data_IF_173916305530
#
_entry.id   IF_173916305530
#
_cell.length_a   1.000
_cell.length_b   1.000
_cell.length_c   1.000
_cell.angle_alpha   90.00
_cell.angle_beta   90.00
_cell.angle_gamma   90.00
#
_symmetry.space_group_name_H-M   'P 1'
#
loop_
_entity.id
_entity.type
_entity.pdbx_description
1 polymer ?
#
# COMPACT_ATOMS: atom_id res chain seq x y z
N UNK A 1 23.26 -4.32 12.17
CA UNK A 1 22.33 -4.42 11.27
C UNK A 1 22.59 -3.65 9.85
N UNK A 2 22.98 -4.63 8.44
CA UNK A 2 23.32 -4.30 7.24
C UNK A 2 22.53 -3.02 6.79
N UNK A 3 24.06 -1.91 5.99
CA UNK A 3 22.62 -1.25 5.40
C UNK A 3 22.11 -1.87 4.21
N UNK A 4 21.09 -1.05 3.28
CA UNK A 4 20.56 -1.20 2.09
C UNK A 4 21.12 -1.23 1.30
N UNK A 5 21.36 -2.59 0.12
CA UNK A 5 21.96 -2.63 -0.79
C UNK A 5 21.15 -2.68 -2.51
N UNK A 6 21.48 -1.55 -3.25
CA UNK A 6 20.59 -1.92 -4.54
C UNK A 6 21.72 -2.49 -5.73
N UNK A 7 21.32 -3.75 -5.60
CA UNK A 7 22.44 -4.64 -6.47
C UNK A 7 21.68 -4.69 -8.08
N UNK A 8 21.03 -3.77 -8.74
CA UNK A 8 20.76 -3.59 -9.89
C UNK A 8 20.93 -1.97 -10.00
N UNK A 9 22.19 -1.59 -11.09
CA UNK A 9 22.51 -0.24 -11.33
C UNK A 9 21.82 0.26 -12.50
N UNK A 10 20.81 -0.41 -12.98
CA UNK A 10 20.00 -0.11 -14.21
C UNK A 10 18.22 -0.33 -14.07
N UNK A 11 17.45 0.34 -14.25
CA UNK A 11 16.02 0.40 -13.83
C UNK A 11 15.69 0.03 -15.55
N UNK A 12 14.36 -0.67 -15.59
CA UNK A 12 13.55 -1.37 -17.15
C UNK A 12 12.88 -0.13 -17.45
N UNK A 13 13.55 0.52 -18.85
CA UNK A 13 12.46 1.14 -19.54
C UNK A 13 11.34 0.70 -20.37
N UNK A 14 10.31 1.38 -20.51
CA UNK A 14 8.97 0.89 -21.17
C UNK A 14 8.93 0.16 -21.90
N UNK A 15 8.18 -1.13 -21.49
CA UNK A 15 8.46 -1.86 -22.49
C UNK A 15 9.56 -3.15 -22.50
N UNK A 16 10.46 -3.18 -21.88
CA UNK A 16 11.51 -3.82 -21.58
C UNK A 16 11.33 -4.36 -20.19
N UNK A 17 12.71 -5.25 -20.28
CA UNK A 17 12.99 -6.20 -18.31
C UNK A 17 13.77 -6.09 -18.36
N UNK A 18 14.26 -6.34 -16.71
CA UNK A 18 16.06 -6.73 -16.30
C UNK A 18 15.48 -8.10 -15.52
N UNK A 19 16.77 -8.95 -15.85
CA UNK A 19 16.74 -10.37 -15.03
C UNK A 19 16.98 -10.11 -13.55
N UNK A 20 16.04 -10.47 -12.97
CA UNK A 20 16.53 -10.21 -11.46
C UNK A 20 16.79 -11.55 -10.93
N UNK A 21 16.37 -12.71 -11.21
CA UNK A 21 16.78 -13.98 -10.79
C UNK A 21 16.06 -15.09 -12.03
N UNK A 22 16.72 -15.89 -11.92
CA UNK A 22 16.73 -17.09 -13.07
C UNK A 22 15.02 -16.79 -13.24
N UNK A 23 14.83 -16.77 -14.33
CA UNK A 23 13.55 -16.61 -14.29
C UNK A 23 12.31 -15.49 -13.90
N UNK A 24 12.81 -14.68 -13.43
CA UNK A 24 12.46 -13.64 -12.78
C UNK A 24 12.67 -12.24 -13.34
N UNK A 25 11.71 -11.70 -13.95
CA UNK A 25 11.78 -10.43 -14.72
C UNK A 25 11.00 -9.44 -14.00
N UNK A 26 11.94 -7.76 -13.97
CA UNK A 26 11.34 -6.96 -13.22
C UNK A 26 10.83 -5.53 -14.76
N UNK A 27 9.46 -5.39 -14.89
CA UNK A 27 9.44 -4.28 -15.52
C UNK A 27 8.83 -3.26 -14.72
N UNK A 28 8.65 -1.83 -15.50
CA UNK A 28 8.69 -0.92 -14.71
C UNK A 28 7.44 -0.38 -15.56
N UNK A 29 6.21 0.25 -14.80
CA UNK A 29 5.39 1.16 -16.08
C UNK A 29 4.95 2.84 -15.00
N UNK A 30 4.83 3.73 -15.85
CA UNK A 30 4.69 4.80 -15.47
C UNK A 30 3.54 5.20 -14.76
N UNK A 31 3.54 6.13 -13.96
CA UNK A 31 1.91 6.33 -13.45
C UNK A 31 1.93 8.35 -13.15
N UNK A 32 1.07 8.87 -13.56
CA UNK A 32 0.99 10.24 -13.99
C UNK A 32 0.84 10.51 -12.31
N UNK A 33 1.14 10.45 -11.28
CA UNK A 33 1.69 10.88 -10.40
C UNK A 33 2.84 11.28 -9.43
N UNK A 34 2.88 12.09 -8.23
CA UNK A 34 3.95 12.11 -7.12
C UNK A 34 4.78 10.59 -7.40
N UNK A 35 4.04 9.62 -6.83
CA UNK A 35 4.69 8.00 -7.31
C UNK A 35 4.59 7.76 -8.78
N UNK A 36 5.54 8.46 -9.42
CA UNK A 36 5.83 8.32 -11.04
C UNK A 36 5.81 7.14 -11.75
N UNK A 37 5.77 5.71 -10.93
CA UNK A 37 6.14 4.24 -11.41
C UNK A 37 5.50 3.30 -10.61
N UNK A 38 5.52 2.14 -11.01
CA UNK A 38 4.76 0.75 -10.44
C UNK A 38 6.17 -0.12 -11.23
N UNK A 39 6.31 -1.11 -10.43
CA UNK A 39 7.31 -2.09 -10.81
C UNK A 39 6.44 -3.09 -10.56
N UNK A 40 6.28 -3.90 -11.62
CA UNK A 40 5.68 -5.27 -12.16
C UNK A 40 6.32 -6.15 -12.18
N UNK A 41 6.14 -7.57 -11.91
CA UNK A 41 7.01 -8.69 -12.20
C UNK A 41 6.25 -9.95 -13.11
N UNK A 42 7.11 -10.57 -13.63
CA UNK A 42 6.91 -11.49 -14.60
C UNK A 42 7.90 -12.85 -13.83
N UNK A 43 7.20 -14.20 -13.94
CA UNK A 43 7.63 -15.42 -13.94
C UNK A 43 7.75 -16.24 -14.97
N UNK A 44 8.75 -16.47 -15.31
CA UNK A 44 8.77 -17.38 -16.49
C UNK A 44 8.49 -19.11 -16.12
N UNK A 45 7.33 -19.85 -16.90
CA UNK A 45 7.03 -20.99 -16.40
C UNK A 45 7.08 -21.87 -17.43
N UNK A 46 6.79 -23.04 -17.25
CA UNK A 46 7.41 -24.44 -18.47
C UNK A 46 6.39 -23.69 -19.89
N UNK A 47 5.35 -23.02 -19.63
CA UNK A 47 4.82 -23.23 -21.13
C UNK A 47 4.10 -21.58 -21.54
N UNK A 48 4.58 -20.99 -20.70
CA UNK A 48 4.13 -19.71 -20.46
C UNK A 48 4.87 -18.57 -19.22
N UNK A 49 3.61 -17.51 -19.07
CA UNK A 49 4.23 -16.78 -18.06
C UNK A 49 3.22 -16.16 -17.13
N UNK A 50 3.98 -16.35 -15.58
CA UNK A 50 2.41 -15.71 -14.53
C UNK A 50 3.38 -14.00 -14.09
N UNK A 51 2.28 -13.40 -14.26
CA UNK A 51 2.37 -11.65 -14.03
C UNK A 51 1.89 -11.41 -12.75
N UNK A 52 2.49 -10.45 -11.69
CA UNK A 52 2.39 -9.66 -10.42
C UNK A 52 2.56 -8.55 -10.76
N UNK A 53 0.95 -8.27 -10.63
CA UNK A 53 0.25 -6.72 -10.71
C UNK A 53 0.70 -6.40 -12.22
N UNK A 54 -0.28 -5.19 -12.46
CA UNK A 54 -0.88 -4.96 -13.48
C UNK A 54 -0.80 -3.75 -14.09
N UNK A 55 -0.51 -2.86 -13.54
CA UNK A 55 -0.11 -1.03 -13.80
C UNK A 55 -1.74 -0.30 -13.97
N UNK A 56 -1.69 0.65 -13.75
CA UNK A 56 -2.90 1.07 -13.75
C UNK A 56 -3.56 1.70 -15.09
N UNK A 57 -5.02 1.36 -14.98
CA UNK A 57 -5.98 1.34 -16.07
C UNK A 57 -5.89 2.71 -17.00
N UNK A 58 -4.73 2.98 -17.43
CA UNK A 58 -4.62 3.84 -18.40
C UNK A 58 -4.20 3.98 -19.44
N UNK A 59 -4.11 4.13 -21.02
CA UNK A 59 -3.99 3.42 -22.22
C UNK A 59 -2.38 3.29 -22.50
N UNK A 60 -1.30 4.27 -21.89
CA UNK A 60 -0.07 3.71 -22.37
C UNK A 60 -0.01 2.34 -21.40
N UNK A 61 -0.51 2.42 -20.62
CA UNK A 61 0.28 0.98 -19.95
C UNK A 61 -0.60 -0.38 -20.86
N UNK A 62 -1.54 -0.29 -21.53
CA UNK A 62 -1.86 -1.53 -22.17
C UNK A 62 -0.61 -1.57 -23.65
N UNK A 63 -0.16 -0.82 -24.04
CA UNK A 63 0.54 -0.30 -24.62
C UNK A 63 2.32 -1.14 -24.44
N UNK A 64 2.06 -0.05 -23.31
CA UNK A 64 3.82 -1.25 -22.63
C UNK A 64 3.35 -2.46 -22.72
N UNK A 65 2.50 -2.90 -22.06
CA UNK A 65 2.10 -4.57 -22.07
C UNK A 65 2.39 -5.05 -23.59
N UNK A 66 1.88 -4.70 -24.53
CA UNK A 66 1.60 -4.53 -25.93
C UNK A 66 3.08 -5.31 -26.16
N UNK A 67 4.04 -4.05 -25.89
CA UNK A 67 5.37 -4.16 -26.04
C UNK A 67 6.19 -5.43 -25.73
N UNK A 68 6.10 -5.61 -24.28
CA UNK A 68 6.50 -6.62 -23.63
C UNK A 68 5.92 -7.92 -24.13
N UNK A 69 4.48 -8.40 -24.72
CA UNK A 69 4.27 -9.55 -25.16
C UNK A 69 4.77 -9.66 -26.94
N UNK A 70 4.76 -8.61 -27.41
CA UNK A 70 5.70 -9.24 -29.06
C UNK A 70 6.99 -9.00 -28.60
N UNK A 71 7.93 -8.29 -27.58
CA UNK A 71 9.17 -8.81 -27.35
C UNK A 71 9.65 -9.98 -26.70
N UNK A 72 10.00 -8.87 -25.46
CA UNK A 72 10.44 -10.31 -24.56
C UNK A 72 10.11 -11.36 -24.10
N UNK A 73 7.95 -11.37 -24.13
CA UNK A 73 7.48 -12.31 -23.54
C UNK A 73 7.45 -13.56 -24.64
N UNK A 74 7.70 -13.13 -26.33
CA UNK A 74 7.65 -13.95 -27.49
C UNK A 74 6.46 -14.34 -27.71
N UNK A 75 4.96 -13.72 -27.01
CA UNK A 75 4.04 -14.13 -27.65
C UNK A 75 3.65 -15.42 -27.10
N UNK A 76 3.61 -16.10 -25.65
CA UNK A 76 3.94 -17.43 -24.91
C UNK A 76 2.40 -16.83 -24.05
N UNK A 77 2.10 -17.79 -24.08
CA UNK A 77 0.94 -17.37 -22.89
C UNK A 77 1.02 -17.06 -21.42
N UNK A 78 -0.11 -16.21 -21.07
CA UNK A 78 0.21 -15.87 -19.85
C UNK A 78 -1.32 -17.02 -18.64
N UNK A 79 -0.29 -17.45 -18.12
CA UNK A 79 -0.93 -19.02 -17.37
C UNK A 79 -1.52 -18.50 -16.14
N UNK A 80 -1.63 -17.36 -15.67
CA UNK A 80 -1.47 -16.43 -14.40
C UNK A 80 -1.65 -15.25 -14.19
N UNK A 81 -2.75 -14.63 -13.76
CA UNK A 81 -2.22 -13.02 -12.83
C UNK A 81 -2.79 -13.01 -11.60
N UNK A 82 -1.62 -12.68 -11.00
CA UNK A 82 -1.66 -12.82 -9.70
C UNK A 82 -1.05 -10.70 -9.23
N UNK A 83 -2.90 -10.74 -8.29
CA UNK A 83 -2.62 -9.27 -7.99
C UNK A 83 -2.28 -8.86 -6.44
N UNK A 84 -1.62 -8.06 -5.67
CA UNK A 84 -1.22 -8.13 -4.30
C UNK A 84 -1.79 -8.02 -3.48
N UNK A 85 -2.57 -6.81 -4.15
CA UNK A 85 -3.67 -5.69 -3.58
C UNK A 85 -4.71 -5.00 -4.51
N UNK A 86 -5.65 -4.60 -3.94
CA UNK A 86 -6.79 -3.69 -4.96
C UNK A 86 -6.36 -2.65 -5.53
N UNK A 87 -5.10 -1.42 -4.82
CA UNK A 87 -4.82 -0.19 -5.38
C UNK A 87 -4.81 -0.40 -6.80
N UNK A 88 -5.41 0.54 -7.18
CA UNK A 88 -5.45 0.82 -8.93
C UNK A 88 -4.40 0.78 -9.81
N UNK A 89 -3.11 0.97 -9.52
CA UNK A 89 -1.44 0.64 -10.04
C UNK A 89 -1.05 -0.80 -9.94
N UNK A 90 -1.83 -1.66 -9.08
CA UNK A 90 -1.58 -2.57 -9.04
C UNK A 90 -2.24 -3.74 -9.99
N UNK A 91 -4.14 -3.63 -9.25
CA UNK A 91 -5.06 -4.04 -10.27
C UNK A 91 -5.44 -3.79 -11.46
N UNK A 92 -5.17 -2.24 -11.57
CA UNK A 92 -6.07 -1.42 -12.74
C UNK A 92 -5.91 -2.11 -14.05
N UNK A 93 -5.15 -3.31 -14.23
CA UNK A 93 -5.20 -3.22 -15.62
C UNK A 93 -5.36 -5.42 -15.81
N UNK A 94 -5.77 -5.65 -14.30
CA UNK A 94 -6.32 -6.91 -14.18
C UNK A 94 -7.05 -7.91 -15.32
N UNK A 95 -8.52 -7.25 -14.97
CA UNK A 95 -9.66 -7.28 -16.39
C UNK A 95 -9.14 -7.92 -17.24
N UNK A 96 -8.46 -6.39 -18.05
CA UNK A 96 -7.80 -6.51 -19.32
C UNK A 96 -6.87 -7.76 -19.65
N UNK A 97 -5.75 -8.01 -18.78
CA UNK A 97 -5.20 -8.74 -19.10
C UNK A 97 -5.47 -10.74 -19.08
N UNK A 98 -6.57 -10.79 -17.73
CA UNK A 98 -7.05 -12.18 -17.83
C UNK A 98 -8.07 -12.07 -19.37
N UNK A 99 -8.88 -11.24 -19.24
CA UNK A 99 -9.73 -11.69 -20.45
C UNK A 99 -8.95 -11.51 -22.05
N UNK A 100 -7.20 -10.89 -22.28
CA UNK A 100 -6.87 -10.86 -23.10
C UNK A 100 -6.37 -12.30 -23.72
N UNK A 101 -5.89 -13.13 -22.23
CA UNK A 101 -4.85 -14.17 -22.54
C UNK A 101 -5.89 -15.29 -22.04
N UNK A 102 -7.08 -15.32 -21.33
CA UNK A 102 -7.66 -16.64 -20.73
C UNK A 102 -7.50 -16.70 -19.64
N UNK A 103 -6.92 -15.85 -18.84
CA UNK A 103 -5.69 -16.22 -17.70
C UNK A 103 -6.70 -16.32 -16.63
N UNK A 104 -6.56 -17.05 -15.35
CA UNK A 104 -7.07 -16.74 -13.99
C UNK A 104 -6.79 -15.53 -13.17
N UNK A 105 -7.37 -14.58 -12.51
CA UNK A 105 -6.96 -14.20 -11.88
C UNK A 105 -6.49 -14.77 -9.97
N UNK A 106 -5.42 -14.66 -9.54
CA UNK A 106 -4.99 -14.85 -8.39
C UNK A 106 -5.23 -13.53 -7.60
N UNK A 107 -5.78 -14.03 -6.26
CA UNK A 107 -6.03 -12.64 -5.32
C UNK A 107 -6.28 -13.18 -4.14
N UNK A 108 -6.22 -12.58 -2.46
CA UNK A 108 -6.52 -12.71 -1.20
C UNK A 108 -8.26 -12.16 -1.27
N UNK A 109 -8.62 -12.73 -0.71
CA UNK A 109 -10.35 -12.59 -0.48
C UNK A 109 -10.51 -11.04 -0.20
N UNK A 110 -10.15 -10.36 0.42
CA UNK A 110 -10.58 -9.16 1.05
C UNK A 110 -10.01 -8.02 0.30
N UNK A 111 -9.00 -8.64 -0.93
CA UNK A 111 -8.18 -7.22 -1.68
C UNK A 111 -9.47 -7.78 -3.16
N UNK A 112 -9.92 -8.61 -3.45
CA UNK A 112 -10.43 -9.15 -4.59
C UNK A 112 -12.09 -8.01 -4.58
N UNK A 113 -12.68 -8.20 -3.29
CA UNK A 113 -13.84 -7.73 -2.47
C UNK A 113 -13.99 -6.12 -2.67
N UNK A 114 -12.70 -5.64 -1.85
CA UNK A 114 -12.17 -4.42 -1.95
C UNK A 114 -12.46 -3.92 -3.15
N UNK A 115 -11.34 -4.20 -4.28
CA UNK A 115 -11.31 -3.57 -5.74
C UNK A 115 -12.46 -3.82 -6.15
N UNK A 116 -13.61 -5.09 -6.07
CA UNK A 116 -14.42 -5.08 -7.03
C UNK A 116 -15.73 -3.78 -6.58
N UNK A 117 -15.75 -3.67 -5.03
CA UNK A 117 -16.36 -2.86 -4.36
C UNK A 117 -16.10 -1.41 -5.09
N UNK A 118 -15.14 -1.14 -4.75
CA UNK A 118 -14.25 0.42 -5.09
C UNK A 118 -13.80 0.43 -6.55
N UNK A 119 -14.19 -0.49 -7.13
CA UNK A 119 -14.48 -0.28 -8.80
C UNK A 119 -15.59 0.17 -9.33
N UNK A 120 -16.88 -0.53 -8.47
CA UNK A 120 -18.35 -0.26 -8.71
C UNK A 120 -19.22 0.79 -7.89
N UNK A 121 -18.36 1.41 -7.21
CA UNK A 121 -18.88 2.23 -6.73
C UNK A 121 -19.56 3.50 -7.41
N UNK A 122 -20.33 4.11 -7.11
CA UNK A 122 -20.25 5.44 -7.67
C UNK A 122 -20.30 6.78 -6.36
N UNK A 123 -18.82 7.43 -6.68
CA UNK A 123 -18.55 8.32 -5.71
C UNK A 123 -18.92 9.52 -5.80
N UNK A 124 -20.22 9.78 -6.83
CA UNK A 124 -20.91 10.92 -7.01
C UNK A 124 -21.37 12.22 -6.01
N UNK A 125 -21.57 11.02 -5.21
CA UNK A 125 -22.46 11.66 -3.55
C UNK A 125 -21.69 10.95 -2.11
N UNK A 126 -21.40 12.10 -1.59
CA UNK A 126 -20.86 11.51 -0.46
C UNK A 126 -22.32 11.19 0.50
N UNK A 127 -22.49 9.73 1.43
CA UNK A 127 -23.39 9.39 2.16
C UNK A 127 -23.11 9.67 3.53
N UNK A 128 -23.92 9.80 4.19
CA UNK A 128 -23.80 10.98 5.69
C UNK A 128 -22.91 9.97 6.64
N UNK A 129 -22.81 8.73 6.22
CA UNK A 129 -21.43 7.88 7.05
C UNK A 129 -20.24 9.05 6.86
N UNK A 130 -19.82 8.94 5.61
CA UNK A 130 -18.70 9.34 5.07
C UNK A 130 -18.35 10.53 5.66
N UNK A 131 -19.97 11.64 5.16
CA UNK A 131 -19.70 12.84 5.89
C UNK A 131 -19.45 12.99 7.21
N UNK A 132 -20.47 12.50 7.62
CA UNK A 132 -20.17 12.18 9.49
C UNK A 132 -18.80 12.13 10.09
N UNK A 133 -17.94 10.99 9.41
CA UNK A 133 -16.49 10.83 9.03
C UNK A 133 -15.76 12.14 9.11
N UNK A 134 -15.42 13.03 8.30
CA UNK A 134 -15.03 14.15 8.34
C UNK A 134 -15.08 15.10 8.81
N UNK A 135 -16.67 14.88 9.34
CA UNK A 135 -16.50 16.61 10.28
C UNK A 135 -16.45 15.77 11.68
N UNK A 136 -16.42 14.53 12.34
CA UNK A 136 -15.60 13.94 13.07
C UNK A 136 -14.13 14.08 13.38
N UNK A 137 -13.33 14.42 12.56
CA UNK A 137 -12.11 14.70 12.46
C UNK A 137 -11.28 16.01 12.43
N UNK A 138 -12.74 16.98 12.06
CA UNK A 138 -12.79 18.25 12.10
C UNK A 138 -12.11 18.71 11.07
N UNK A 139 -12.70 18.40 10.02
CA UNK A 139 -12.41 18.57 8.67
C UNK A 139 -14.04 19.73 8.52
N UNK A 140 -13.81 21.00 7.53
CA UNK A 140 -14.95 21.61 7.49
C UNK A 140 -15.52 21.70 5.87
N UNK A 141 -16.91 21.98 6.73
CA UNK A 141 -17.83 21.64 5.04
C UNK A 141 -17.57 22.43 3.82
N UNK A 142 -16.89 23.25 4.04
CA UNK A 142 -16.43 23.74 2.85
C UNK A 142 -15.28 23.45 1.98
N UNK A 143 -14.87 22.85 3.04
CA UNK A 143 -13.13 22.07 2.37
C UNK A 143 -14.01 20.51 1.70
N UNK A 144 -14.59 19.30 2.44
CA UNK A 144 -15.26 18.78 2.25
C UNK A 144 -15.79 18.52 0.96
N UNK A 145 -16.60 20.10 0.55
CA UNK A 145 -17.33 19.93 -0.88
C UNK A 145 -16.37 20.37 -2.10
N UNK A 146 -15.05 20.86 -1.62
CA UNK A 146 -14.23 21.32 -2.41
C UNK A 146 -13.38 19.68 -2.51
N UNK A 147 -12.85 18.92 -2.15
CA UNK A 147 -12.24 17.60 -2.32
C UNK A 147 -13.60 17.07 -3.14
N UNK A 148 -14.72 16.95 -2.62
CA UNK A 148 -15.85 16.23 -3.75
C UNK A 148 -16.14 16.71 -4.96
N UNK A 149 -15.92 18.24 -5.65
CA UNK A 149 -15.85 18.54 -6.87
C UNK A 149 -14.80 18.01 -7.23
N UNK A 150 -13.54 17.54 -7.17
CA UNK A 150 -12.29 17.08 -7.74
C UNK A 150 -12.14 15.65 -7.75
N UNK A 151 -13.54 14.68 -6.77
CA UNK A 151 -12.62 13.41 -6.84
C UNK A 151 -13.60 12.66 -7.68
N UNK A 152 -13.16 12.11 -8.72
CA UNK A 152 -13.37 11.13 -9.58
C UNK A 152 -13.71 9.72 -9.70
N UNK A 153 -13.42 9.48 -8.46
CA UNK A 153 -13.57 7.90 -8.19
C UNK A 153 -12.45 7.02 -9.39
N UNK A 154 -12.46 5.86 -9.08
CA UNK A 154 -11.43 4.84 -9.56
C UNK A 154 -12.00 4.33 -10.72
N UNK A 155 -13.25 4.09 -10.85
CA UNK A 155 -13.61 3.17 -12.57
C UNK A 155 -13.20 4.06 -13.66
N UNK A 156 -12.40 4.97 -14.26
CA UNK A 156 -11.72 5.61 -14.90
C UNK A 156 -9.99 4.79 -15.06
N UNK A 157 -10.03 4.59 -13.80
CA UNK A 157 -8.47 3.68 -13.92
C UNK A 157 -7.65 2.14 -13.53
N UNK A 158 -9.15 1.67 -13.49
CA UNK A 158 -9.40 0.28 -13.41
C UNK A 158 -10.27 -0.16 -14.48
N UNK A 159 -9.69 -1.51 -15.05
CA UNK A 159 -10.37 -2.28 -15.93
C UNK A 159 -11.71 -2.91 -15.24
N UNK A 160 -12.75 -3.19 -16.32
CA UNK A 160 -13.13 -3.90 -15.07
C UNK A 160 -13.11 -5.71 -14.33
N UNK A 161 -12.93 -5.41 -13.58
CA UNK A 161 -12.66 -6.88 -12.61
C UNK A 161 -13.38 -8.16 -13.47
N UNK A 162 -12.38 -9.01 -13.52
CA UNK A 162 -12.90 -10.63 -13.56
C UNK A 162 -13.83 -10.87 -12.45
N UNK A 163 -14.98 -11.75 -13.21
CA UNK A 163 -16.01 -12.10 -12.14
C UNK A 163 -15.61 -13.23 -11.39
N UNK A 164 -14.74 -14.04 -11.27
CA UNK A 164 -14.05 -15.39 -10.57
C UNK A 164 -12.26 -14.88 -10.49
N UNK A 165 -12.15 -15.50 -9.36
CA UNK A 165 -10.70 -15.58 -9.19
C UNK A 165 -10.56 -17.00 -7.79
N UNK A 166 -9.26 -17.35 -8.57
CA UNK A 166 -8.48 -18.11 -7.40
C UNK A 166 -8.21 -17.52 -5.76
N UNK A 167 -8.46 -17.52 -4.95
CA UNK A 167 -7.98 -17.35 -3.64
C UNK A 167 -6.92 -17.38 -3.32
N UNK A 168 -5.89 -16.28 -2.56
CA UNK A 168 -4.80 -16.35 -2.10
C UNK A 168 -4.88 -16.16 -0.36
N UNK A 169 -4.31 -17.22 0.44
CA UNK A 169 -4.15 -17.13 1.73
C UNK A 169 -3.51 -17.50 2.51
N UNK A 170 -2.93 -17.00 3.51
CA UNK A 170 -1.89 -16.75 4.61
C UNK A 170 -1.31 -18.78 4.37
N UNK A 171 0.03 -18.48 4.05
CA UNK A 171 0.26 -19.86 3.96
C UNK A 171 0.00 -20.60 2.98
N UNK A 172 -0.85 -20.28 1.87
CA UNK A 172 -0.69 -20.70 0.29
C UNK A 172 0.53 -21.38 -0.37
N UNK A 173 0.84 -22.33 -0.94
CA UNK A 173 1.67 -22.58 -2.16
C UNK A 173 1.98 -22.45 -3.35
N UNK A 174 2.47 -21.32 -4.30
CA UNK A 174 2.21 -21.35 -5.61
C UNK A 174 3.48 -22.40 -6.06
N UNK A 175 3.75 -22.89 -7.14
CA UNK A 175 4.18 -23.85 -7.28
C UNK A 175 5.03 -22.80 -8.96
N UNK A 176 5.70 -21.94 -9.11
CA UNK A 176 6.20 -21.42 -10.46
C UNK A 176 7.30 -21.36 -10.94
N UNK A 177 7.69 -21.66 -11.91
CA UNK A 177 9.21 -22.02 -12.66
C UNK A 177 9.88 -22.49 -12.16
N UNK A 178 9.61 -23.51 -11.15
CA UNK A 178 10.45 -24.55 -10.54
C UNK A 178 10.65 -23.92 -9.01
N UNK A 179 9.93 -23.42 -8.70
CA UNK A 179 9.47 -22.08 -7.06
C UNK A 179 8.77 -22.60 -6.90
N UNK A 180 8.72 -22.81 -5.34
CA UNK A 180 7.66 -22.70 -4.58
C UNK A 180 7.06 -21.08 -3.67
N UNK A 181 6.14 -20.96 -3.88
CA UNK A 181 6.30 -19.27 -3.55
C UNK A 181 4.96 -19.34 -2.48
N UNK A 182 5.49 -19.08 -1.08
CA UNK A 182 4.58 -19.13 -0.34
C UNK A 182 3.93 -17.68 0.23
N UNK A 183 2.28 -17.89 -0.02
CA UNK A 183 1.96 -16.76 0.12
C UNK A 183 2.42 -16.01 1.65
N UNK A 184 2.20 -14.93 1.81
CA UNK A 184 2.63 -13.90 3.28
C UNK A 184 1.53 -12.87 3.03
N UNK A 185 0.24 -12.71 4.23
CA UNK A 185 -0.41 -11.67 3.98
C UNK A 185 0.28 -10.91 5.18
N UNK A 186 0.38 -9.58 4.53
CA UNK A 186 0.53 -8.29 4.75
C UNK A 186 -0.81 -7.47 5.34
N UNK A 187 -0.66 -6.98 6.41
CA UNK A 187 -2.17 -6.13 6.67
C UNK A 187 -1.78 -4.71 6.87
N UNK A 188 -2.56 -3.92 7.08
CA UNK A 188 -2.82 -2.18 7.38
C UNK A 188 -2.67 -1.47 6.24
N UNK A 189 -1.53 -1.76 5.45
CA UNK A 189 -1.65 -0.84 4.52
C UNK A 189 -2.78 -1.29 3.43
N UNK A 190 -3.10 -2.26 3.29
CA UNK A 190 -4.28 -2.72 2.69
C UNK A 190 -5.22 -4.01 3.06
N UNK A 191 -6.34 -4.39 3.40
CA UNK A 191 -6.74 -5.33 4.23
C UNK A 191 -6.34 -6.98 4.14
N UNK A 192 -6.17 -7.26 3.07
CA UNK A 192 -5.31 -9.01 2.92
C UNK A 192 -4.05 -9.29 1.86
N UNK A 193 -2.72 -7.92 2.09
CA UNK A 193 -1.48 -7.62 1.12
C UNK A 193 -1.26 -8.95 0.96
N UNK A 194 -0.91 -9.58 -0.47
CA UNK A 194 -0.08 -10.56 -0.73
C UNK A 194 1.04 -9.88 -1.26
N UNK A 195 1.87 -10.53 -0.03
CA UNK A 195 3.61 -11.14 -0.65
C UNK A 195 3.94 -12.54 -1.23
N UNK A 196 5.01 -12.79 -1.60
CA UNK A 196 4.99 -14.30 -2.17
C UNK A 196 6.60 -14.21 -1.82
N UNK A 197 6.75 -14.86 -0.77
CA UNK A 197 7.78 -15.97 -0.95
C UNK A 197 8.91 -17.00 -1.11
N UNK A 198 9.86 -17.21 -1.69
CA UNK A 198 10.27 -18.08 -2.26
C UNK A 198 11.83 -18.28 -0.76
N UNK A 199 11.69 -19.70 -0.40
CA UNK A 199 12.56 -19.68 0.65
C UNK A 199 13.76 -19.94 0.45
N UNK A 200 13.91 -21.07 -0.60
CA UNK A 200 15.17 -21.17 -1.36
C UNK A 200 15.86 -20.63 -1.98
N UNK A 201 15.75 -19.80 -2.62
CA UNK A 201 16.66 -18.80 -2.93
C UNK A 201 15.93 -17.18 -2.50
N UNK A 202 15.38 -17.36 -1.32
CA UNK A 202 15.70 -15.72 -0.56
C UNK A 202 14.84 -15.03 -1.38
N UNK A 203 13.52 -14.84 -1.97
CA UNK A 203 13.62 -13.73 -3.10
C UNK A 203 11.84 -13.53 -1.96
N UNK A 204 11.58 -12.31 -2.46
CA UNK A 204 10.52 -11.86 -1.71
C UNK A 204 9.90 -10.82 -2.46
N UNK A 205 8.28 -10.96 -3.44
CA UNK A 205 7.80 -9.92 -3.67
C UNK A 205 7.03 -9.46 -2.70
N UNK A 206 7.13 -8.03 -2.25
CA UNK A 206 6.76 -7.57 -0.95
C UNK A 206 5.60 -6.42 -0.96
N UNK A 207 5.20 -5.80 -3.14
CA UNK A 207 4.13 -5.45 -3.46
C UNK A 207 4.53 -4.22 -2.23
N UNK A 208 3.64 -3.53 -1.55
CA UNK A 208 3.50 -2.11 -0.92
C UNK A 208 3.87 -2.35 0.70
N UNK A 209 3.54 -3.84 0.92
CA UNK A 209 4.42 -4.15 2.59
C UNK A 209 5.16 -4.17 2.67
N UNK A 210 6.39 -3.89 1.84
CA UNK A 210 8.00 -3.50 2.18
C UNK A 210 8.11 -2.29 1.02
N UNK A 211 8.49 -1.45 1.03
CA UNK A 211 8.80 -0.86 -0.08
C UNK A 211 10.27 0.16 0.74
N UNK A 212 11.27 0.06 -0.52
CA UNK A 212 12.57 0.98 0.55
C UNK A 212 12.02 2.52 -0.29
N UNK A 213 13.01 3.03 0.81
CA UNK A 213 12.85 4.73 1.03
C UNK A 213 12.02 6.13 1.07
N UNK A 214 10.70 5.26 0.69
CA UNK A 214 9.32 5.64 1.49
C UNK A 214 8.50 4.73 2.02
N UNK A 215 7.84 5.17 2.86
CA UNK A 215 6.67 4.45 3.67
C UNK A 215 5.12 4.47 3.17
N UNK A 216 4.69 3.34 3.61
CA UNK A 216 3.32 2.87 2.58
C UNK A 216 2.60 3.50 3.47
N UNK A 217 1.53 4.36 2.41
CA UNK A 217 0.15 4.83 3.38
C UNK A 217 -0.61 3.64 4.32
N UNK A 218 -1.33 4.13 5.73
CA UNK A 218 -1.67 3.20 6.81
C UNK A 218 -2.95 3.95 6.69
N UNK A 219 -4.25 4.30 6.25
CA UNK A 219 -5.30 5.17 6.48
C UNK A 219 -6.18 4.43 6.79
N UNK A 220 -7.35 4.75 8.20
CA UNK A 220 -8.62 4.68 8.32
C UNK A 220 -9.45 5.34 7.48
N UNK A 221 -10.34 4.43 6.56
CA UNK A 221 -11.20 4.20 5.92
C UNK A 221 -12.52 4.63 6.10
N UNK A 222 -13.68 5.82 5.85
CA UNK A 222 -14.79 6.00 5.96
C UNK A 222 -15.79 4.76 6.33
N UNK A 223 -15.29 3.68 5.69
CA UNK A 223 -15.99 2.58 5.62
C UNK A 223 -15.64 1.45 6.83
N UNK A 224 -14.90 1.82 7.65
CA UNK A 224 -14.39 1.50 8.68
C UNK A 224 -13.72 2.11 9.30
N UNK A 225 -14.18 3.29 10.37
CA UNK A 225 -13.80 4.27 11.11
C UNK A 225 -13.32 4.38 12.01
N UNK A 226 -13.51 3.11 12.77
CA UNK A 226 -12.94 2.59 13.94
C UNK A 226 -11.87 1.23 13.93
N UNK A 227 -11.64 1.17 12.94
CA UNK A 227 -10.18 0.23 12.58
C UNK A 227 -8.86 0.55 13.08
N UNK A 228 -8.22 -0.37 13.04
CA UNK A 228 -6.72 -0.10 13.28
C UNK A 228 -6.10 -0.15 12.81
N UNK A 229 -5.46 0.03 11.58
CA UNK A 229 -4.49 -0.67 10.34
C UNK A 229 -3.12 -0.42 11.10
N UNK A 230 -3.09 0.58 11.75
CA UNK A 230 -1.57 0.51 12.26
C UNK A 230 -1.03 -0.55 12.76
N UNK A 231 -2.12 -0.90 14.04
CA UNK A 231 -2.12 -2.14 14.67
C UNK A 231 -1.83 -3.28 14.13
N UNK A 232 -2.49 -3.67 12.93
CA UNK A 232 -2.32 -4.94 11.47
C UNK A 232 -1.18 -5.00 10.89
N UNK A 233 -0.53 -3.53 10.97
CA UNK A 233 0.78 -3.31 10.30
C UNK A 233 1.80 -3.26 10.86
N UNK A 234 1.88 -2.80 11.90
CA UNK A 234 3.20 -3.37 13.16
C UNK A 234 2.98 -4.83 13.32
N UNK A 235 1.90 -5.85 13.46
CA UNK A 235 1.85 -6.83 13.73
C UNK A 235 2.27 -7.74 12.47
N UNK A 236 2.18 -7.25 11.17
CA UNK A 236 2.68 -7.31 9.92
C UNK A 236 3.89 -7.54 9.89
N UNK A 237 4.61 -6.66 10.37
CA UNK A 237 6.23 -6.21 10.51
C UNK A 237 7.13 -6.99 11.31
N UNK A 238 6.23 -7.38 12.56
CA UNK A 238 7.01 -7.84 13.45
C UNK A 238 7.12 -9.60 12.84
N UNK A 239 5.68 -10.03 12.42
CA UNK A 239 6.27 -11.33 11.74
C UNK A 239 6.78 -11.35 10.63
N UNK A 240 7.23 -10.38 9.45
CA UNK A 240 8.04 -10.29 8.62
C UNK A 240 9.17 -10.67 9.27
N UNK A 241 9.64 -9.62 10.35
CA UNK A 241 11.16 -9.31 10.75
C UNK A 241 11.48 -11.29 11.43
N UNK A 242 10.69 -12.01 11.46
CA UNK A 242 10.56 -12.94 12.23
C UNK A 242 11.16 -14.39 10.82
N UNK A 243 10.45 -14.47 9.99
CA UNK A 243 10.14 -15.10 9.09
C UNK A 243 11.07 -14.61 7.76
N UNK A 244 11.53 -13.64 7.46
CA UNK A 244 12.38 -13.59 6.71
C UNK A 244 13.96 -13.41 6.73
N UNK A 245 14.75 -13.96 6.52
CA UNK A 245 16.42 -13.95 6.60
C UNK A 245 16.98 -12.78 6.05
N UNK A 246 18.14 -12.00 6.57
CA UNK A 246 18.54 -10.45 6.42
C UNK A 246 18.69 -10.89 4.82
N UNK A 247 19.10 -11.82 4.49
CA UNK A 247 19.75 -11.69 3.17
C UNK A 247 18.71 -11.51 1.82
N UNK A 248 17.76 -11.87 2.14
CA UNK A 248 16.28 -11.78 1.55
C UNK A 248 16.60 -10.72 0.36
N UNK A 249 16.35 -11.20 -1.24
CA UNK A 249 16.83 -9.82 -2.35
C UNK A 249 15.04 -9.68 -2.31
N UNK A 250 14.26 -8.57 -2.16
CA UNK A 250 13.38 -7.73 -1.97
C UNK A 250 12.56 -7.23 -3.27
N UNK A 251 11.67 -7.65 -3.82
CA UNK A 251 11.41 -7.00 -5.27
C UNK A 251 9.96 -6.06 -4.48
N UNK A 252 10.17 -4.89 -4.70
CA UNK A 252 8.92 -4.13 -3.97
C UNK A 252 7.87 -3.60 -5.13
N UNK A 253 6.72 -3.30 -5.16
CA UNK A 253 6.24 -2.55 -5.89
C UNK A 253 6.29 -0.88 -6.67
N UNK A 254 7.73 -0.44 -5.91
CA UNK A 254 8.11 1.19 -6.20
C UNK A 254 9.56 0.92 -5.75
N UNK A 255 10.62 1.62 -6.42
CA UNK A 255 11.84 2.17 -6.13
C UNK A 255 12.57 0.72 -7.14
N UNK A 256 13.64 0.29 -6.20
CA UNK A 256 14.48 -0.84 -7.07
C UNK A 256 14.37 -1.80 -6.36
N UNK A 257 14.74 -3.28 -6.53
CA UNK A 257 14.97 -4.14 -5.62
C UNK A 257 15.74 -3.91 -4.88
N UNK A 258 16.16 -4.67 -3.13
CA UNK A 258 17.23 -4.27 -2.38
C UNK A 258 17.39 -5.93 -1.43
N UNK A 259 18.55 -5.45 -1.22
CA UNK A 259 18.96 -6.17 0.26
C UNK A 259 18.65 -5.41 1.45
N UNK A 260 18.45 -5.92 2.89
CA UNK A 260 18.56 -5.06 4.04
C UNK A 260 17.36 -5.48 4.67
N UNK A 261 16.31 -6.43 4.33
CA UNK A 261 15.21 -6.75 4.56
C UNK A 261 14.54 -5.89 6.17
N UNK A 262 15.43 -6.49 7.14
CA UNK A 262 15.45 -6.61 8.37
C UNK A 262 15.67 -4.90 8.61
N UNK A 263 17.00 -4.39 8.04
CA UNK A 263 16.86 -3.16 8.42
C UNK A 263 15.94 -2.27 7.93
N UNK A 264 15.13 -2.30 6.98
CA UNK A 264 13.90 -1.88 6.58
C UNK A 264 12.66 -2.09 7.38
N UNK A 265 12.67 -3.31 7.72
CA UNK A 265 11.33 -3.63 8.64
C UNK A 265 11.45 -3.34 10.49
N UNK A 266 12.46 -2.86 10.85
CA UNK A 266 13.08 -2.25 11.85
C UNK A 266 13.09 -0.42 11.76
N UNK A 267 13.27 0.28 10.42
CA UNK A 267 13.21 1.64 10.29
C UNK A 267 11.64 1.86 10.49
N UNK A 268 10.87 0.98 9.72
CA UNK A 268 9.58 1.13 9.57
C UNK A 268 8.88 1.19 10.87
N UNK A 269 9.06 0.58 12.01
CA UNK A 269 8.90 0.05 12.90
C UNK A 269 8.80 1.76 13.81
N UNK A 270 9.90 1.79 13.88
CA UNK A 270 11.18 2.64 14.25
C UNK A 270 10.40 3.96 14.14
N UNK A 271 10.15 4.25 13.01
CA UNK A 271 9.17 5.43 12.08
C UNK A 271 7.86 5.34 12.97
N UNK A 272 6.81 4.58 13.28
CA UNK A 272 5.98 5.09 13.23
C UNK A 272 6.11 4.75 14.59
N UNK A 273 6.75 4.10 15.50
CA UNK A 273 6.26 4.65 16.96
C UNK A 273 7.32 5.85 17.51
N UNK A 274 7.78 6.58 17.22
CA UNK A 274 8.53 7.96 16.82
C UNK A 274 7.26 8.95 16.74
N UNK A 275 6.40 8.41 15.59
CA UNK A 275 5.20 9.50 14.98
C UNK A 275 3.73 9.06 16.37
N UNK A 276 3.98 7.56 16.81
CA UNK A 276 2.66 7.65 17.91
C UNK A 276 3.28 8.45 18.95
N UNK A 277 4.39 8.65 19.72
CA UNK A 277 4.85 9.15 20.68
C UNK A 277 4.62 10.93 20.20
N UNK A 278 4.74 11.79 19.18
CA UNK A 278 4.70 13.09 18.92
C UNK A 278 3.33 12.93 19.02
N UNK A 279 2.18 12.49 18.24
CA UNK A 279 0.78 12.55 18.30
C UNK A 279 0.42 12.85 19.98
N UNK A 280 0.54 10.78 20.72
CA UNK A 280 0.49 11.02 21.82
C UNK A 280 1.16 12.94 22.66
N UNK A 281 2.43 13.68 22.40
CA UNK A 281 2.50 14.81 22.99
C UNK A 281 1.44 16.12 22.49
N UNK A 282 1.67 15.62 21.36
CA UNK A 282 0.64 16.77 20.93
C UNK A 282 -1.08 16.60 21.19
N UNK A 283 -1.17 15.87 21.78
CA UNK A 283 -2.91 15.55 22.90
C UNK A 283 -2.85 15.64 23.73
N UNK A 284 -1.84 16.25 24.70
CA UNK A 284 -1.68 16.74 25.82
C UNK A 284 -2.66 17.76 26.22
N UNK A 285 -2.76 18.38 25.33
CA UNK A 285 -4.13 19.49 24.97
C UNK A 285 -5.31 19.05 24.08
N UNK A 286 -6.30 19.15 24.48
CA UNK A 286 -7.34 18.56 23.47
C UNK A 286 -7.16 18.87 22.04
N UNK A 287 -7.17 17.56 20.92
CA UNK A 287 -6.82 17.85 19.64
C UNK A 287 -7.58 17.59 18.55
N UNK A 288 -8.27 17.89 17.68
CA UNK A 288 -8.80 17.05 16.27
C UNK A 288 -7.71 16.11 15.47
N UNK A 289 -8.74 15.70 14.69
CA UNK A 289 -7.53 14.33 13.96
C UNK A 289 -7.28 15.35 13.08
N UNK A 290 -7.72 16.56 12.58
CA UNK A 290 -7.10 17.14 11.31
C UNK A 290 -5.78 18.36 11.93
N UNK A 291 -5.69 17.90 13.08
CA UNK A 291 -4.77 18.71 13.23
C UNK A 291 -3.08 18.08 13.65
N UNK A 292 -3.15 17.13 13.48
CA UNK A 292 -2.33 15.78 13.40
C UNK A 292 -1.59 15.90 12.03
N UNK A 293 -2.21 16.47 10.90
CA UNK A 293 -1.56 16.53 9.57
C UNK A 293 -0.13 17.55 9.97
N UNK A 294 -0.06 18.63 10.60
CA UNK A 294 1.05 19.24 11.43
C UNK A 294 1.97 18.92 12.04
N UNK A 295 1.74 17.73 12.56
CA UNK A 295 2.30 17.01 13.62
C UNK A 295 3.32 15.67 12.48
N UNK A 296 2.54 15.12 11.84
CA UNK A 296 2.90 13.91 11.22
C UNK A 296 3.96 14.92 9.89
N UNK A 297 3.48 15.64 9.17
CA UNK A 297 3.93 16.22 7.59
C UNK A 297 4.73 17.81 7.84
N UNK A 298 6.08 17.55 7.22
CA UNK A 298 6.46 18.66 7.28
C UNK A 298 6.26 19.49 5.85
N UNK A 299 4.92 19.44 5.36
CA UNK A 299 4.74 19.81 4.31
C UNK A 299 3.23 20.17 4.18
N UNK A 300 2.62 21.50 3.31
CA UNK A 300 1.64 21.48 2.93
C UNK A 300 1.01 20.49 2.65
N UNK A 301 -0.41 20.13 3.03
CA UNK A 301 -1.38 18.90 2.48
C UNK A 301 -2.02 19.49 1.34
N UNK A 302 -1.60 18.79 -0.05
CA UNK A 302 -2.51 19.19 -1.16
C UNK A 302 -4.11 18.73 -0.77
N UNK A 303 -4.96 19.06 -1.60
CA UNK A 303 -6.61 19.05 -1.62
C UNK A 303 -6.68 17.16 -2.00
N UNK A 304 -5.43 16.54 -3.01
CA UNK A 304 -6.01 15.76 -3.47
C UNK A 304 -5.17 14.54 -2.49
N UNK A 305 -4.23 14.78 -2.14
CA UNK A 305 -3.37 14.16 -0.60
C UNK A 305 -4.18 13.94 0.39
N UNK A 306 -5.48 14.68 0.96
CA UNK A 306 -5.60 14.88 2.61
C UNK A 306 -6.24 13.84 2.97
N UNK A 307 -7.33 13.00 1.70
CA UNK A 307 -7.92 11.61 2.33
C UNK A 307 -6.93 10.68 3.01
N UNK A 308 -5.72 10.65 2.23
CA UNK A 308 -4.58 10.05 2.54
C UNK A 308 -3.98 9.94 3.89
N UNK A 309 -3.82 11.48 4.14
CA UNK A 309 -3.09 11.54 5.17
C UNK A 309 -3.92 11.75 6.59
N UNK A 310 -5.48 12.31 6.49
CA UNK A 310 -6.19 12.24 7.67
C UNK A 310 -6.33 10.96 7.78
N UNK A 311 -6.31 9.83 7.21
CA UNK A 311 -6.85 8.74 7.53
C UNK A 311 -5.57 7.98 8.04
N UNK A 312 -4.35 8.58 7.65
CA UNK A 312 -3.30 7.87 8.61
C UNK A 312 -3.03 8.38 10.02
N UNK A 313 -3.72 10.24 9.86
CA UNK A 313 -3.59 10.42 11.21
C UNK A 313 -4.35 10.03 11.98
N UNK A 314 -5.63 9.46 11.47
CA UNK A 314 -6.59 8.76 12.64
C UNK A 314 -6.32 7.43 12.57
N UNK A 315 -5.24 6.60 12.23
CA UNK A 315 -4.77 5.73 12.09
C UNK A 315 -3.96 5.24 13.39
N UNK A 316 -3.08 6.50 13.88
CA UNK A 316 -2.20 6.49 14.58
C UNK A 316 -2.81 6.99 16.26
N UNK A 317 -4.21 7.84 16.03
CA UNK A 317 -5.19 8.27 17.06
C UNK A 317 -5.96 6.77 17.71
N UNK A 318 -6.46 6.43 16.62
CA UNK A 318 -7.54 4.69 16.97
C UNK A 318 -6.64 3.65 17.59
N UNK A 319 -5.15 3.57 16.87
CA UNK A 319 -4.16 2.48 17.23
C UNK A 319 -3.71 3.19 19.46
N UNK A 320 -3.73 4.36 19.73
CA UNK A 320 -3.39 4.85 20.66
C UNK A 320 -4.74 5.01 21.79
N UNK A 321 -5.41 5.31 21.05
CA UNK A 321 -6.85 5.01 22.25
C UNK A 321 -7.15 3.57 22.32
N UNK A 322 -6.58 2.31 21.25
CA UNK A 322 -6.94 1.09 21.61
C UNK A 322 -5.93 0.70 22.59
N UNK A 323 -4.52 1.12 22.65
CA UNK A 323 -3.42 1.20 23.19
C UNK A 323 -4.07 1.93 24.93
N UNK A 324 -5.10 2.57 25.23
CA UNK A 324 -5.31 3.15 26.51
C UNK A 324 -4.25 4.19 26.62
N UNK A 325 -3.98 4.76 25.72
CA UNK A 325 -2.79 6.12 26.20
C UNK A 325 -3.43 7.56 25.33
N UNK A 326 -4.50 6.97 24.82
CA UNK A 326 -5.30 8.42 24.43
C UNK A 326 -7.12 8.48 24.86
N UNK A 327 -7.51 9.54 25.20
CA UNK A 327 -9.01 9.15 25.24
C UNK A 327 -9.72 10.21 24.09
N UNK A 328 -11.19 9.83 23.60
CA UNK A 328 -11.86 10.53 22.57
C UNK A 328 -13.05 11.02 23.22
N UNK A 329 -13.22 12.28 22.97
CA UNK A 329 -14.96 13.31 23.43
C UNK A 329 -15.06 13.31 22.05
N UNK A 330 -16.55 13.64 21.79
CA UNK A 330 -17.33 13.95 20.77
C UNK A 330 -18.38 15.66 21.20
N UNK A 331 -17.94 16.23 20.64
CA UNK A 331 -18.78 17.79 20.87
C UNK A 331 -19.89 17.76 20.10
N UNK A 332 -21.46 18.64 20.70
CA UNK A 332 -22.57 19.18 19.86
C UNK A 332 -22.28 18.92 18.73
N UNK A 333 -20.84 19.42 17.78
CA UNK A 333 -21.52 19.42 16.59
C UNK A 333 -20.52 18.70 15.61
N UNK A 334 -20.33 17.44 16.35
CA UNK A 334 -19.88 16.18 16.25
C UNK A 334 -18.46 16.00 15.91
N UNK A 335 -17.75 16.46 16.36
CA UNK A 335 -16.13 16.80 16.44
C UNK A 335 -15.45 15.99 17.36
N UNK A 336 -14.70 14.92 16.92
CA UNK A 336 -13.99 14.38 18.12
C UNK A 336 -12.65 15.43 18.35
N UNK A 337 -12.29 14.96 19.74
CA UNK A 337 -11.67 15.56 20.45
C UNK A 337 -10.69 14.62 21.40
N UNK A 338 -8.55 14.60 21.03
CA UNK A 338 -8.39 13.14 21.32
C UNK A 338 -7.68 14.47 22.26
N UNK A 339 -7.25 13.57 23.71
CA UNK A 339 -6.89 13.75 24.84
C UNK A 339 -5.98 12.64 25.15
N UNK A 340 -4.25 13.19 25.73
CA UNK A 340 -3.68 11.76 26.61
C UNK A 340 -4.06 11.57 27.35
N UNK A 341 -4.39 10.48 28.44
CA UNK A 341 -4.34 9.81 29.25
C UNK A 341 -3.26 10.11 30.22
N UNK A 342 -2.18 10.18 30.41
CA UNK A 342 -0.06 10.81 30.87
C UNK A 342 0.05 11.94 30.21
N UNK A 343 -0.34 12.88 31.35
CA UNK A 343 -0.02 14.18 30.78
C UNK A 343 1.78 14.63 31.40
N UNK A 344 2.06 13.06 31.61
CA UNK A 344 3.67 13.76 31.90
C UNK A 344 4.28 12.60 30.48
N UNK A 345 3.62 12.49 29.63
CA UNK A 345 4.65 12.36 28.52
C UNK A 345 5.67 13.62 27.72
N UNK A 346 5.41 14.62 28.07
CA UNK A 346 5.88 15.63 27.84
C UNK A 346 7.42 15.53 28.47
N UNK A 347 7.77 14.63 29.68
CA UNK A 347 8.42 14.57 30.30
C UNK A 347 9.20 13.36 29.60
N UNK A 348 8.92 12.58 28.82
CA UNK A 348 9.55 11.12 29.08
C UNK A 348 10.58 11.69 27.79
N UNK A 349 10.46 12.88 26.99
CA UNK A 349 12.07 13.06 26.20
C UNK A 349 11.93 13.03 24.65
N UNK A 350 12.47 14.62 24.46
CA UNK A 350 12.78 14.29 23.00
C UNK A 350 13.66 13.35 22.37
N UNK A 351 13.08 12.54 22.25
CA UNK A 351 13.68 11.73 20.75
C UNK A 351 13.11 12.40 19.46
N UNK A 352 14.13 12.72 18.90
CA UNK A 352 14.15 13.96 17.60
C UNK A 352 12.84 13.09 16.96
N UNK A 353 11.63 13.59 16.41
CA UNK A 353 10.55 13.42 15.88
C UNK A 353 11.05 13.77 14.41
N UNK A 354 11.18 12.75 13.75
CA UNK A 354 11.27 13.14 12.54
C UNK A 354 10.02 12.98 11.56
N UNK A 355 9.42 14.38 11.27
CA UNK A 355 8.28 14.06 10.63
C UNK A 355 8.58 14.27 9.10
N UNK A 356 7.62 13.92 8.30
CA UNK A 356 7.71 13.02 6.65
C UNK A 356 8.03 13.94 5.97
N UNK A 357 9.03 14.42 5.85
CA UNK A 357 9.91 15.24 4.95
C UNK A 357 10.19 14.11 3.38
N UNK A 358 10.16 13.18 3.61
CA UNK A 358 9.92 12.12 2.03
C UNK A 358 8.47 12.65 1.41
N UNK A 359 9.10 13.02 0.26
CA UNK A 359 8.09 13.69 -1.01
C UNK A 359 6.53 11.92 -0.31
N UNK A 360 5.35 12.42 -1.02
CA UNK A 360 4.59 11.45 -1.29
C UNK A 360 4.98 11.09 -2.72
N UNK A 361 6.27 11.34 -2.96
CA UNK A 361 6.63 11.24 -4.45
C UNK A 361 7.76 10.77 -4.19
N UNK A 362 8.52 9.67 -5.50
CA UNK A 362 9.47 9.00 -5.45
C UNK A 362 10.53 9.54 -6.58
#
# INVERSE_FOLDING_TARGET
MRDIQYPFENIPEVGEWITVAEGVYWLRMPLPMALDHINLYVLEDRDGWWIIDTGMGLDGTQEAWQQLFDGPMQGKPVLGVIVTHMHPDHVGQAGWLCDKWRAPLYMSFGEYYNARTFSASDFSSISWTTHAFYIAAGVSEDYLERVRAKFKGFGNIVTPMPMAFNRLSEGDVLSIGGRDWRVMIGSGHSPEHVCLYNERDKLLFSGDQIIPRITSNISVMPSEPNANPLKRWLSSLQRFGRDLPDDTLVFPAHNTPFYGVQTRLNYLQDHHQDHLEAVEEACIEPKKAIEMLAVLFDREIGVAQMNLALGEAIAHLNYLIEAGRLSCNKDDDGVNWYQTIDKSVAKRGNRSHHKDAAPMEV
#
